data_IF_091944891367
#
_entry.id   IF_091944891367
#
_cell.length_a   1.000
_cell.length_b   1.000
_cell.length_c   1.000
_cell.angle_alpha   90.00
_cell.angle_beta   90.00
_cell.angle_gamma   90.00
#
_symmetry.space_group_name_H-M   'P 1'
#
loop_
_entity.id
_entity.type
_entity.pdbx_description
1 polymer ?
#
# COMPACT_ATOMS: atom_id res chain seq x y z
N UNK A 1 -55.33 -43.18 31.17
CA UNK A 1 -54.23 -44.25 30.70
C UNK A 1 -53.78 -44.34 29.88
N UNK A 2 -52.40 -44.17 29.98
CA UNK A 2 -51.40 -44.55 28.55
C UNK A 2 -51.25 -44.52 27.47
N UNK A 3 -50.46 -43.77 26.91
CA UNK A 3 -48.85 -43.74 27.35
C UNK A 3 -48.34 -43.04 26.60
N UNK A 4 -47.36 -41.98 26.41
CA UNK A 4 -46.17 -40.90 25.93
C UNK A 4 -45.72 -42.15 24.84
N UNK A 5 -45.48 -41.62 23.80
CA UNK A 5 -44.44 -42.27 22.80
C UNK A 5 -43.69 -40.95 22.71
N UNK A 6 -42.30 -41.32 23.75
CA UNK A 6 -41.00 -40.41 23.07
C UNK A 6 -40.29 -40.21 21.67
N UNK A 7 -40.26 -39.74 21.29
CA UNK A 7 -39.62 -39.78 19.98
C UNK A 7 -38.67 -39.09 19.89
N UNK A 8 -37.85 -38.66 20.23
CA UNK A 8 -36.32 -38.18 20.45
C UNK A 8 -35.94 -38.14 19.34
N UNK A 9 -35.68 -37.29 18.02
CA UNK A 9 -34.90 -37.57 16.85
C UNK A 9 -34.44 -36.22 16.88
N UNK A 10 -32.80 -36.78 17.04
CA UNK A 10 -31.72 -35.76 16.38
C UNK A 10 -31.53 -34.20 16.42
N UNK A 11 -31.05 -33.66 17.48
CA UNK A 11 -30.42 -32.32 16.80
C UNK A 11 -28.98 -32.40 16.47
N UNK A 12 -29.74 -32.23 15.20
CA UNK A 12 -28.54 -31.72 13.98
C UNK A 12 -27.84 -30.39 13.93
N UNK A 13 -27.12 -30.26 15.32
CA UNK A 13 -26.70 -29.37 14.88
C UNK A 13 -25.22 -28.99 14.00
N UNK A 14 -26.04 -28.19 12.92
CA UNK A 14 -25.30 -27.56 11.52
C UNK A 14 -24.26 -26.66 12.29
N UNK A 15 -22.98 -27.26 12.34
CA UNK A 15 -22.01 -25.61 12.79
C UNK A 15 -21.73 -25.34 11.28
N UNK A 16 -22.57 -24.47 10.70
CA UNK A 16 -21.96 -23.24 9.68
C UNK A 16 -20.78 -22.80 10.33
N UNK A 17 -20.00 -23.39 10.15
CA UNK A 17 -17.98 -22.73 10.27
C UNK A 17 -18.49 -21.15 9.46
N UNK A 18 -18.31 -20.61 10.50
CA UNK A 18 -18.08 -18.97 10.03
C UNK A 18 -16.42 -19.05 9.79
N UNK A 19 -16.39 -18.55 8.42
CA UNK A 19 -15.50 -18.41 7.69
C UNK A 19 -15.41 -16.80 8.28
N UNK A 20 -14.68 -16.45 8.94
CA UNK A 20 -14.25 -15.07 9.41
C UNK A 20 -12.25 -14.87 8.92
N UNK A 21 -13.18 -14.23 7.41
CA UNK A 21 -11.78 -13.61 6.58
C UNK A 21 -11.48 -12.64 7.94
N UNK A 22 -10.06 -12.89 8.69
CA UNK A 22 -9.43 -12.32 9.10
C UNK A 22 -8.36 -12.26 8.15
N UNK A 23 -8.83 -11.42 7.46
CA UNK A 23 -7.37 -11.19 5.90
C UNK A 23 -7.05 -10.09 6.26
N UNK A 24 -6.12 -9.84 6.95
CA UNK A 24 -5.23 -8.70 7.30
C UNK A 24 -4.18 -8.32 6.30
N UNK A 25 -4.23 -9.45 5.36
CA UNK A 25 -3.14 -9.20 4.14
C UNK A 25 -3.84 -8.16 3.34
N UNK A 26 -2.74 -7.64 2.90
CA UNK A 26 -2.51 -6.05 1.51
C UNK A 26 -3.06 -7.16 0.25
N UNK A 27 -3.69 -6.30 -0.33
CA UNK A 27 -3.80 -6.80 -1.44
C UNK A 27 -3.21 -5.82 -2.82
N UNK A 28 -2.31 -6.33 -3.39
CA UNK A 28 -0.75 -6.19 -4.57
C UNK A 28 -2.32 -6.59 -5.87
N UNK A 29 -2.35 -4.77 -6.28
CA UNK A 29 -2.80 -5.00 -7.93
C UNK A 29 -1.88 -4.96 -8.66
N UNK A 30 -1.70 -5.82 -9.90
CA UNK A 30 -0.59 -5.41 -10.48
C UNK A 30 -0.88 -3.95 -11.01
N UNK A 31 0.37 -3.65 -11.66
CA UNK A 31 0.66 -2.21 -12.21
C UNK A 31 1.50 -2.50 -13.58
N UNK A 32 1.37 -2.43 -14.64
CA UNK A 32 2.09 -2.27 -15.87
C UNK A 32 2.66 -0.90 -16.07
N UNK A 33 3.48 -0.32 -16.69
CA UNK A 33 4.29 0.90 -17.23
C UNK A 33 2.78 1.57 -18.14
N UNK A 34 2.09 1.22 -19.20
CA UNK A 34 1.11 1.35 -19.67
C UNK A 34 -0.06 2.52 -18.20
N UNK A 35 -0.09 2.17 -17.58
CA UNK A 35 -0.65 2.70 -16.54
C UNK A 35 -0.75 3.68 -15.84
N UNK A 36 0.65 3.66 -15.50
CA UNK A 36 1.80 4.85 -14.98
C UNK A 36 1.13 6.40 -14.24
N UNK A 37 0.41 6.66 -16.00
CA UNK A 37 0.16 8.09 -16.20
C UNK A 37 -1.38 8.23 -15.73
N UNK A 38 -1.87 6.90 -15.67
CA UNK A 38 -3.33 7.56 -15.23
C UNK A 38 -3.09 7.62 -13.71
N UNK A 39 -2.32 6.79 -12.91
CA UNK A 39 -2.10 7.05 -11.56
C UNK A 39 -1.32 8.60 -11.16
N UNK A 40 -0.33 9.01 -12.11
CA UNK A 40 0.37 10.38 -11.68
C UNK A 40 -0.05 11.15 -12.27
N UNK A 41 -2.06 11.40 -12.97
CA UNK A 41 -2.48 12.36 -13.41
C UNK A 41 -2.82 13.33 -12.40
N UNK A 42 -2.54 14.67 -13.25
CA UNK A 42 -3.46 16.00 -12.37
C UNK A 42 -3.75 16.89 -13.29
N UNK A 43 -4.46 18.12 -12.65
CA UNK A 43 -4.92 18.13 -11.31
C UNK A 43 -5.67 16.95 -10.83
N UNK A 44 -5.28 17.18 -9.21
CA UNK A 44 -6.25 16.29 -8.38
C UNK A 44 -6.77 17.06 -7.19
N UNK A 45 -7.78 16.75 -6.17
CA UNK A 45 -8.68 17.34 -5.14
C UNK A 45 -7.70 17.61 -4.37
N UNK A 46 -6.61 16.51 -4.04
CA UNK A 46 -5.49 16.28 -3.04
C UNK A 46 -3.94 15.78 -3.65
N UNK A 47 -2.99 16.63 -2.97
CA UNK A 47 -1.70 15.86 -3.40
C UNK A 47 -0.99 14.53 -3.40
N UNK A 48 -0.59 13.95 -3.86
CA UNK A 48 -0.35 12.21 -4.23
C UNK A 48 0.86 12.16 -3.97
N UNK A 49 1.31 11.38 -2.82
CA UNK A 49 2.68 10.51 -2.60
C UNK A 49 2.42 9.17 -3.35
N UNK A 50 3.60 9.13 -3.92
CA UNK A 50 3.93 7.79 -4.58
C UNK A 50 5.26 6.83 -3.81
N UNK A 51 4.87 6.02 -2.89
CA UNK A 51 6.05 5.51 -2.80
C UNK A 51 6.42 3.95 -3.37
N UNK A 52 7.69 4.43 -3.46
CA UNK A 52 8.07 2.77 -4.33
C UNK A 52 9.05 2.26 -3.43
N UNK A 53 8.93 0.80 -3.28
CA UNK A 53 9.33 0.07 -2.61
C UNK A 53 9.62 -1.35 -3.18
N UNK A 54 10.63 -2.20 -2.58
CA UNK A 54 11.08 -3.33 -2.70
C UNK A 54 10.99 -4.19 -1.65
N UNK A 55 11.63 -5.70 -1.46
CA UNK A 55 11.59 -6.45 -0.57
C UNK A 55 12.85 -6.79 -0.09
N UNK A 56 14.02 -6.48 -0.67
CA UNK A 56 15.21 -6.05 -0.42
C UNK A 56 15.49 -4.85 -0.46
N UNK A 57 15.12 -3.98 0.05
CA UNK A 57 14.92 -2.62 0.77
C UNK A 57 14.84 -2.42 2.30
N UNK A 58 16.34 -2.13 2.88
CA UNK A 58 16.50 -2.09 4.16
C UNK A 58 15.89 -1.03 4.60
N UNK A 59 15.65 0.18 4.11
CA UNK A 59 14.96 1.20 4.75
C UNK A 59 13.45 1.82 4.18
N UNK A 60 13.11 0.92 3.23
CA UNK A 60 11.58 1.18 2.56
C UNK A 60 10.64 1.12 3.62
N UNK A 61 10.34 -0.06 5.05
CA UNK A 61 9.78 -0.05 5.93
C UNK A 61 9.79 1.47 6.54
N UNK A 62 10.87 1.64 7.19
CA UNK A 62 11.01 3.03 8.06
C UNK A 62 10.26 4.29 7.02
N UNK A 63 10.70 4.30 5.98
CA UNK A 63 10.64 5.36 4.91
C UNK A 63 9.15 5.65 4.93
N UNK A 64 8.38 4.01 4.94
CA UNK A 64 6.80 4.44 4.44
C UNK A 64 5.83 4.55 6.11
N UNK A 65 6.97 4.25 7.28
CA UNK A 65 6.31 4.33 8.50
C UNK A 65 6.52 6.25 8.64
N UNK A 66 7.85 6.82 8.67
CA UNK A 66 8.16 8.45 8.59
C UNK A 66 6.82 9.21 7.71
N UNK A 67 6.20 8.55 6.43
CA UNK A 67 5.00 9.34 5.20
C UNK A 67 3.94 8.97 6.21
N UNK A 68 3.37 7.88 6.95
CA UNK A 68 2.48 7.72 7.71
C UNK A 68 2.43 8.62 9.05
N UNK A 69 3.44 8.83 9.51
CA UNK A 69 3.35 9.88 10.79
C UNK A 69 3.74 10.96 10.63
N UNK A 70 4.54 11.56 9.44
CA UNK A 70 4.13 12.91 8.81
C UNK A 70 2.68 12.99 8.48
N UNK A 71 1.81 12.36 7.73
CA UNK A 71 0.44 12.35 7.30
C UNK A 71 0.02 12.65 8.19
N UNK A 72 -0.21 12.24 9.92
CA UNK A 72 -0.65 12.59 10.95
C UNK A 72 -0.49 13.35 11.24
N UNK A 73 0.62 13.89 11.32
CA UNK A 73 0.79 15.15 12.43
C UNK A 73 0.55 16.24 11.39
N UNK A 74 0.21 16.16 9.82
CA UNK A 74 0.10 17.35 9.26
C UNK A 74 -1.25 17.62 9.49
N UNK A 75 -1.81 18.77 8.99
CA UNK A 75 -3.46 19.73 9.17
C UNK A 75 -3.52 19.37 7.40
N UNK A 76 -2.96 18.98 6.49
CA UNK A 76 -3.41 18.96 4.84
C UNK A 76 -3.06 16.91 4.83
N UNK A 77 -4.74 17.22 4.04
CA UNK A 77 -5.13 15.68 3.46
C UNK A 77 -3.71 14.92 2.44
N UNK A 78 -3.15 14.46 2.39
CA UNK A 78 -2.34 13.55 1.55
C UNK A 78 -2.93 12.21 1.05
N UNK A 79 -3.31 12.24 -0.13
CA UNK A 79 -3.43 10.86 -0.66
C UNK A 79 -2.18 10.00 -0.90
N UNK A 80 -1.82 8.58 -0.38
CA UNK A 80 -1.21 8.00 -0.53
C UNK A 80 -1.12 6.79 -1.25
N UNK A 81 -0.30 6.12 -2.03
CA UNK A 81 -0.34 5.37 -2.26
C UNK A 81 1.15 4.58 -2.15
N UNK A 82 1.09 2.87 -2.38
CA UNK A 82 2.36 1.93 -2.53
C UNK A 82 2.48 1.48 -3.66
N UNK A 83 3.99 1.32 -4.32
CA UNK A 83 4.02 0.23 -5.26
C UNK A 83 5.00 -0.28 -5.08
N UNK A 84 5.14 -1.56 -5.02
CA UNK A 84 6.36 -2.81 -4.79
C UNK A 84 6.87 -3.37 -6.37
N UNK A 85 8.07 -2.88 -6.56
CA UNK A 85 8.59 -3.29 -7.79
C UNK A 85 9.14 -5.07 -7.86
N UNK A 86 8.71 -5.91 -6.75
CA UNK A 86 8.69 -6.83 -6.97
C UNK A 86 7.39 -7.31 -7.47
N UNK A 87 7.50 -7.88 -7.88
CA UNK A 87 6.02 -8.85 -8.73
C UNK A 87 4.69 -9.49 -8.04
N UNK A 88 3.49 -9.58 -8.27
CA UNK A 88 2.62 -9.93 -7.68
C UNK A 88 2.49 -11.54 -7.13
N UNK A 89 3.03 -11.83 -7.76
CA UNK A 89 3.62 -13.26 -7.24
C UNK A 89 4.35 -13.73 -6.34
N UNK A 90 4.83 -12.54 -5.96
CA UNK A 90 5.63 -12.48 -4.31
C UNK A 90 4.58 -11.83 -3.58
N UNK A 91 3.35 -11.77 -3.35
CA UNK A 91 2.24 -11.23 -2.45
C UNK A 91 2.60 -11.80 -1.47
N UNK A 92 2.62 -13.11 -0.64
CA UNK A 92 2.48 -13.59 0.47
C UNK A 92 4.06 -12.90 1.16
N UNK A 93 5.28 -12.53 0.38
CA UNK A 93 6.25 -12.35 1.10
C UNK A 93 6.27 -10.42 1.10
N UNK A 94 5.54 -9.65 -0.07
CA UNK A 94 5.54 -8.69 0.40
C UNK A 94 4.14 -8.34 1.74
N UNK A 95 3.42 -8.91 2.00
CA UNK A 95 2.55 -9.14 2.78
C UNK A 95 3.47 -9.50 4.65
N UNK A 96 4.32 -10.29 4.50
CA UNK A 96 5.07 -10.36 5.55
C UNK A 96 6.16 -9.41 5.85
N UNK A 97 6.79 -8.92 4.96
CA UNK A 97 7.30 -7.69 4.88
C UNK A 97 6.55 -6.52 5.66
N UNK A 98 5.56 -5.69 5.10
CA UNK A 98 4.60 -5.11 5.56
C UNK A 98 3.80 -5.33 6.97
N UNK A 99 3.69 -6.79 7.33
CA UNK A 99 2.94 -7.47 8.20
C UNK A 99 3.08 -6.46 9.57
N UNK A 100 4.35 -5.51 10.01
CA UNK A 100 4.56 -5.16 11.19
C UNK A 100 3.77 -3.65 11.12
N UNK A 101 3.86 -3.26 9.69
CA UNK A 101 3.08 -2.02 9.76
C UNK A 101 1.71 -2.22 9.17
N UNK A 102 1.41 -2.79 9.28
CA UNK A 102 -0.18 -3.17 9.08
C UNK A 102 -1.03 -3.37 10.51
N UNK A 103 -0.08 -3.53 11.63
CA UNK A 103 -1.12 -4.14 12.48
C UNK A 103 -0.87 -2.72 13.34
N UNK A 104 -0.24 -1.78 12.84
CA UNK A 104 -0.03 -1.00 13.71
C UNK A 104 -1.33 0.43 12.72
N UNK A 105 -2.56 0.18 13.58
CA UNK A 105 -3.64 1.07 12.91
C UNK A 105 -3.45 2.25 13.07
N UNK A 106 -2.41 3.25 13.06
CA UNK A 106 -2.15 4.19 13.43
C UNK A 106 -1.51 4.61 12.05
N UNK A 107 -0.96 3.63 11.69
CA UNK A 107 -0.20 3.62 10.07
C UNK A 107 -1.38 3.52 9.35
N UNK A 108 -2.39 2.99 9.51
CA UNK A 108 -3.45 2.78 8.33
C UNK A 108 -3.37 2.46 6.88
N UNK A 109 -2.15 1.27 6.73
CA UNK A 109 -1.35 0.82 5.25
C UNK A 109 -2.81 0.09 4.53
N UNK A 110 -3.45 -0.77 5.81
CA UNK A 110 -4.61 -1.45 4.85
C UNK A 110 -5.75 -0.73 4.81
N UNK A 111 -5.73 0.70 4.32
CA UNK A 111 -6.51 1.77 3.96
C UNK A 111 -5.70 2.78 2.22
N UNK A 112 -4.35 2.23 2.12
CA UNK A 112 -3.94 2.65 1.33
C UNK A 112 -4.01 1.84 -0.21
N UNK A 113 -4.05 2.29 -1.50
CA UNK A 113 -4.13 1.05 -2.08
C UNK A 113 -2.17 1.23 -2.43
N UNK A 114 -2.36 -0.47 -2.97
CA UNK A 114 -0.98 -1.08 -2.74
C UNK A 114 -0.78 -1.91 -4.22
N UNK A 115 -0.02 -1.31 -4.70
CA UNK A 115 0.52 -1.72 -6.18
C UNK A 115 1.88 -3.01 -6.16
N UNK A 116 1.64 -4.07 -7.51
CA UNK A 116 2.76 -4.74 -7.70
C UNK A 116 3.44 -4.71 -9.03
N UNK A 117 4.37 -4.55 -9.09
CA UNK A 117 5.00 -4.42 -10.41
C UNK A 117 4.82 -5.58 -11.67
N UNK A 118 4.05 -5.75 -12.51
CA UNK A 118 3.28 -6.66 -13.49
C UNK A 118 4.50 -6.70 -14.72
N UNK A 119 5.09 -5.71 -15.06
CA UNK A 119 6.29 -5.89 -15.81
C UNK A 119 7.31 -6.55 -15.79
N UNK A 120 7.81 -7.82 -16.71
CA UNK A 120 8.59 -8.76 -16.91
C UNK A 120 9.95 -7.96 -16.47
N UNK A 121 10.19 -6.76 -17.03
CA UNK A 121 11.27 -6.15 -16.58
C UNK A 121 11.68 -4.77 -16.41
N UNK A 122 11.33 -4.75 -14.94
CA UNK A 122 11.02 -3.70 -14.27
C UNK A 122 11.34 -2.36 -13.82
N UNK A 123 12.76 -2.14 -14.97
CA UNK A 123 13.22 -0.99 -15.94
C UNK A 123 12.23 0.06 -16.56
N UNK A 124 10.93 -0.79 -17.43
CA UNK A 124 9.56 -0.20 -17.56
C UNK A 124 8.80 0.29 -16.63
N UNK A 125 8.35 -0.32 -15.47
CA UNK A 125 7.60 0.77 -14.61
C UNK A 125 8.80 1.25 -14.03
N UNK A 126 9.96 1.57 -14.19
CA UNK A 126 10.47 2.16 -13.18
C UNK A 126 10.75 3.56 -14.03
N UNK A 127 10.87 3.47 -15.44
CA UNK A 127 10.87 4.28 -16.45
C UNK A 127 9.60 5.20 -16.68
N UNK A 128 8.16 4.41 -16.51
CA UNK A 128 7.09 4.83 -16.38
C UNK A 128 6.88 5.65 -14.77
N UNK A 129 7.55 5.42 -13.76
CA UNK A 129 6.97 6.71 -12.86
C UNK A 129 8.05 7.60 -12.94
N UNK A 130 9.71 7.57 -13.21
CA UNK A 130 10.09 8.71 -13.44
C UNK A 130 11.33 8.25 -14.11
N UNK A 131 11.64 8.65 -15.55
CA UNK A 131 12.93 8.11 -16.34
C UNK A 131 14.19 8.95 -15.80
N UNK A 132 14.08 9.78 -15.02
CA UNK A 132 16.06 10.17 -14.84
C UNK A 132 15.78 8.91 -13.36
N UNK A 133 14.94 8.51 -12.53
CA UNK A 133 15.28 7.73 -11.70
C UNK A 133 16.09 6.21 -11.99
N UNK A 134 17.38 5.90 -11.49
CA UNK A 134 18.19 5.47 -11.47
C UNK A 134 18.19 3.99 -11.15
N UNK A 135 16.81 3.95 -9.99
CA UNK A 135 16.62 2.46 -9.13
C UNK A 135 16.76 2.62 -7.85
N UNK A 136 17.68 3.24 -6.95
CA UNK A 136 17.53 3.26 -5.97
C UNK A 136 16.40 3.67 -5.36
N UNK A 137 16.18 2.53 -3.98
CA UNK A 137 15.20 2.47 -3.40
C UNK A 137 15.68 3.53 -1.88
N UNK A 138 14.25 3.58 -1.20
CA UNK A 138 13.02 4.20 -1.61
C UNK A 138 12.99 5.07 -2.17
N UNK A 139 12.28 5.20 -3.58
CA UNK A 139 11.56 6.43 -3.99
C UNK A 139 10.53 7.27 -3.89
N UNK A 140 10.79 8.42 -3.68
CA UNK A 140 9.41 8.82 -3.22
C UNK A 140 8.82 9.93 -4.15
N UNK A 141 7.95 10.03 -5.01
CA UNK A 141 7.27 10.95 -5.59
C UNK A 141 6.13 11.99 -5.14
N UNK A 142 6.15 13.22 -5.14
CA UNK A 142 5.20 13.81 -4.94
C UNK A 142 4.66 14.82 -5.56
N UNK A 143 3.39 14.52 -5.95
CA UNK A 143 2.54 15.15 -7.01
C UNK A 143 1.44 16.27 -6.05
N UNK A 144 1.58 17.31 -6.59
CA UNK A 144 0.85 18.46 -5.83
C UNK A 144 -0.10 18.84 -6.73
N UNK A 145 -0.95 19.49 -6.09
CA UNK A 145 -2.30 20.00 -6.52
C UNK A 145 -2.50 20.82 -7.73
N UNK A 146 -1.53 21.75 -8.20
CA UNK A 146 -0.56 22.35 -9.11
C UNK A 146 -0.30 22.28 -9.97
N UNK A 147 -0.01 20.76 -10.13
CA UNK A 147 0.71 20.05 -11.32
C UNK A 147 2.29 19.91 -11.01
N UNK A 148 2.95 20.63 -9.98
CA UNK A 148 4.41 20.45 -9.72
C UNK A 148 4.76 19.23 -8.87
N UNK A 149 5.85 18.52 -9.12
CA UNK A 149 6.31 17.34 -8.79
C UNK A 149 7.80 17.29 -8.02
N UNK A 150 7.77 16.89 -7.26
CA UNK A 150 8.84 16.72 -6.58
C UNK A 150 9.28 14.97 -6.19
N UNK A 151 10.64 14.73 -6.13
CA UNK A 151 10.99 13.72 -6.16
C UNK A 151 12.37 13.32 -5.03
N UNK A 152 12.30 12.40 -4.37
CA UNK A 152 13.44 12.35 -3.57
C UNK A 152 13.66 10.77 -3.33
N UNK A 153 14.50 10.47 -2.78
CA UNK A 153 15.53 9.14 -3.23
C UNK A 153 16.34 9.12 -1.93
N UNK A 154 15.85 7.65 -1.15
CA UNK A 154 16.86 7.83 0.16
C UNK A 154 15.45 7.62 1.77
N UNK A 155 16.61 7.89 2.70
CA UNK A 155 15.41 7.99 3.96
C UNK A 155 14.98 9.28 3.84
N UNK A 156 13.61 9.34 4.07
CA UNK A 156 12.83 10.63 4.50
C UNK A 156 12.94 11.08 5.55
N UNK A 157 13.40 12.45 5.45
CA UNK A 157 13.03 13.38 6.70
C UNK A 157 11.70 14.24 6.39
N UNK A 158 11.46 14.68 8.17
CA UNK A 158 10.17 15.69 7.89
C UNK A 158 10.67 16.52 7.24
N UNK A 159 11.54 17.16 7.36
CA UNK A 159 12.09 18.53 6.39
C UNK A 159 12.03 18.26 4.42
N UNK A 160 12.73 17.03 4.55
CA UNK A 160 12.43 16.42 2.72
C UNK A 160 10.76 16.68 2.38
N UNK A 161 10.09 16.02 3.22
CA UNK A 161 8.55 16.11 3.04
C UNK A 161 8.39 17.52 3.46
N UNK A 162 8.30 18.64 4.07
CA UNK A 162 7.97 19.88 4.45
C UNK A 162 8.09 20.55 3.25
N UNK A 163 9.72 20.43 2.75
CA UNK A 163 9.59 21.05 1.52
C UNK A 163 9.27 21.04 0.19
N UNK A 164 8.91 20.06 -0.17
CA UNK A 164 8.02 19.25 -0.93
C UNK A 164 6.70 19.75 -1.16
N UNK A 165 6.18 19.97 -0.16
CA UNK A 165 4.81 20.80 0.25
C UNK A 165 4.66 22.50 0.37
N UNK A 166 6.07 23.28 0.48
CA UNK A 166 5.99 24.57 0.70
C UNK A 166 6.24 25.37 -0.72
N UNK A 167 5.60 26.73 -0.39
CA UNK A 167 5.35 27.22 -1.60
C UNK A 167 6.51 27.53 -2.83
#
# INVERSE_FOLDING_TARGET
>A
MSRWKSVAMGLALSVAVLAAHADGALRFQPLHAGDVQALLRTPRPRPLIVELWALDCSYCRENIARIAEWRRAGRRRVDVVMVAMDGPEQAAMLNRALAPLVRDARIGLAHVPQYANAEAMPERLRAAFDPEWQGELPRTLILRTDGRRHASSGLLTPQTLDAAFSD
#
